data_IF_838254874061
#
_entry.id   IF_838254874061
#
_cell.length_a   1.000
_cell.length_b   1.000
_cell.length_c   1.000
_cell.angle_alpha   90.00
_cell.angle_beta   90.00
_cell.angle_gamma   90.00
#
_symmetry.space_group_name_H-M   'P 1'
#
loop_
_entity.id
_entity.type
_entity.pdbx_description
1 polymer ?
#
# COMPACT_ATOMS: atom_id res chain seq x y z
N UNK A 1 13.57 18.73 -1.55
CA UNK A 1 14.39 18.48 -2.65
C UNK A 1 15.45 18.09 -1.79
N UNK A 2 16.35 17.22 -1.54
CA UNK A 2 17.36 17.10 -0.50
C UNK A 2 18.81 18.05 -0.91
N UNK A 3 19.03 18.92 -0.30
CA UNK A 3 20.10 19.90 -0.94
C UNK A 3 21.44 19.58 -0.87
N UNK A 4 21.61 18.06 -0.63
CA UNK A 4 22.99 17.30 -0.02
C UNK A 4 22.69 15.68 -0.82
N UNK A 5 23.47 15.08 -1.61
CA UNK A 5 23.75 14.06 -2.21
C UNK A 5 24.09 13.42 -1.45
N UNK A 6 23.41 12.43 -0.49
CA UNK A 6 24.29 11.47 0.25
C UNK A 6 25.26 10.48 -0.66
N UNK A 7 26.43 10.78 -0.45
CA UNK A 7 27.52 9.75 -1.30
C UNK A 7 28.22 9.04 -0.91
N UNK A 8 28.92 8.10 -1.35
CA UNK A 8 29.82 7.22 -0.93
C UNK A 8 31.30 7.60 -0.60
N UNK A 9 31.43 9.32 -1.40
CA UNK A 9 32.86 9.63 -1.28
C UNK A 9 33.26 10.31 -0.66
N UNK A 10 32.23 10.51 0.28
CA UNK A 10 32.96 11.08 1.65
C UNK A 10 33.59 9.96 2.67
N UNK A 11 33.46 9.10 2.43
CA UNK A 11 34.05 8.02 3.29
C UNK A 11 34.94 6.74 2.19
N UNK A 12 36.17 6.73 2.44
CA UNK A 12 36.88 5.45 1.71
C UNK A 12 36.26 4.08 1.94
N UNK A 13 35.90 3.83 2.89
CA UNK A 13 35.48 2.25 3.17
C UNK A 13 34.30 2.14 3.37
N UNK A 14 33.23 2.88 3.27
CA UNK A 14 31.81 3.35 2.90
C UNK A 14 32.01 2.76 1.02
N UNK A 15 32.13 3.22 0.71
CA UNK A 15 32.88 3.00 -1.15
C UNK A 15 33.19 1.82 -1.14
N UNK A 16 34.14 1.84 -0.46
CA UNK A 16 35.01 0.09 -0.52
C UNK A 16 34.18 -0.92 -0.78
N UNK A 17 33.09 -0.54 0.39
CA UNK A 17 32.32 -1.22 1.16
C UNK A 17 30.92 -1.95 -0.47
N UNK A 18 30.45 -0.65 -0.71
CA UNK A 18 29.31 -0.74 -1.44
C UNK A 18 29.88 -1.47 -2.64
N UNK A 19 30.94 -0.79 -3.22
CA UNK A 19 31.25 -1.15 -4.51
C UNK A 19 31.81 -3.35 -4.30
N UNK A 20 32.14 -3.49 -2.93
CA UNK A 20 32.29 -5.01 -3.00
C UNK A 20 30.92 -5.42 -2.88
N UNK A 21 29.55 -4.98 -2.14
CA UNK A 21 28.36 -5.44 -2.38
C UNK A 21 28.17 -5.47 -3.93
N UNK A 22 28.02 -4.56 -4.88
CA UNK A 22 28.04 -4.33 -5.99
C UNK A 22 28.52 -5.68 -6.24
N UNK A 23 29.73 -5.83 -6.60
CA UNK A 23 30.63 -6.82 -7.31
C UNK A 23 29.77 -8.44 -6.62
N UNK A 24 29.49 -8.62 -5.42
CA UNK A 24 29.26 -9.86 -5.27
C UNK A 24 27.72 -9.69 -5.26
N UNK A 25 26.88 -9.02 -6.13
CA UNK A 25 25.97 -9.11 -6.31
C UNK A 25 24.45 -9.23 -4.94
N UNK A 26 25.45 -8.86 -3.91
CA UNK A 26 23.86 -8.75 -2.81
C UNK A 26 23.16 -7.90 -2.72
N UNK A 27 22.26 -7.53 -3.50
CA UNK A 27 21.67 -6.29 -3.69
C UNK A 27 20.43 -5.77 -2.40
N UNK A 28 20.17 -7.07 -1.99
CA UNK A 28 19.46 -6.81 -0.60
C UNK A 28 20.45 -6.48 0.36
N UNK A 29 21.34 -6.83 0.74
CA UNK A 29 22.19 -6.33 1.38
C UNK A 29 22.89 -4.92 1.24
N UNK A 30 23.32 -4.40 0.49
CA UNK A 30 23.17 -3.26 -0.60
C UNK A 30 21.89 -2.17 -0.35
N UNK A 31 20.98 -2.72 -0.29
CA UNK A 31 19.85 -1.72 -0.04
C UNK A 31 19.57 -1.58 0.86
N UNK A 32 19.83 -2.37 1.95
CA UNK A 32 19.67 -2.24 3.63
C UNK A 32 20.52 -0.90 3.84
N UNK A 33 22.16 -1.40 3.24
CA UNK A 33 23.07 -0.27 3.97
C UNK A 33 22.72 1.01 3.16
N UNK A 34 22.16 0.80 1.90
CA UNK A 34 22.05 2.86 1.36
C UNK A 34 20.83 3.15 2.39
N UNK A 35 19.90 2.26 2.64
CA UNK A 35 19.01 2.79 3.59
C UNK A 35 19.29 3.25 4.62
N UNK A 36 20.42 2.51 5.69
CA UNK A 36 20.77 3.31 6.57
C UNK A 36 21.65 4.36 6.46
N UNK A 37 22.64 4.34 5.47
CA UNK A 37 23.05 5.76 5.05
C UNK A 37 21.97 7.28 4.57
N UNK A 38 21.03 6.84 4.13
CA UNK A 38 19.79 7.82 4.22
C UNK A 38 19.47 8.18 5.23
N UNK A 39 18.44 7.08 5.83
CA UNK A 39 18.25 7.39 7.60
C UNK A 39 19.22 8.30 7.93
N UNK A 40 20.54 8.14 8.74
CA UNK A 40 21.57 8.57 9.35
C UNK A 40 21.78 10.49 8.61
N UNK A 41 21.57 10.43 7.44
CA UNK A 41 21.78 11.93 6.78
C UNK A 41 20.64 12.70 6.86
N UNK A 42 19.41 11.93 7.00
CA UNK A 42 18.52 12.38 6.97
C UNK A 42 17.55 13.08 8.86
N UNK A 43 18.44 12.22 9.03
CA UNK A 43 17.90 12.72 10.93
C UNK A 43 18.24 13.48 11.07
N UNK A 44 19.95 14.02 10.69
CA UNK A 44 20.58 15.31 10.70
C UNK A 44 19.92 16.53 10.29
N UNK A 45 18.89 16.19 9.50
CA UNK A 45 18.34 17.85 9.14
C UNK A 45 16.57 18.39 10.56
N UNK A 46 17.34 17.23 11.53
CA UNK A 46 16.34 17.57 12.58
C UNK A 46 14.32 17.64 12.23
N UNK A 47 14.02 17.38 10.48
CA UNK A 47 12.57 17.12 10.30
C UNK A 47 11.80 16.57 11.13
N UNK A 48 10.66 16.46 11.59
CA UNK A 48 9.85 15.24 12.39
C UNK A 48 9.40 14.30 11.86
N UNK A 49 9.46 14.93 10.41
CA UNK A 49 9.32 13.23 9.68
C UNK A 49 10.29 12.87 8.07
N UNK A 50 10.39 11.56 8.33
CA UNK A 50 12.00 11.52 6.83
C UNK A 50 10.27 10.91 5.87
N UNK A 51 10.80 11.54 4.31
CA UNK A 51 9.96 11.31 3.72
C UNK A 51 11.88 9.73 2.63
N UNK A 52 11.13 8.51 2.87
CA UNK A 52 12.09 7.96 1.72
C UNK A 52 11.19 7.19 0.69
N UNK A 53 11.62 7.78 -0.45
CA UNK A 53 11.45 7.54 -1.71
C UNK A 53 12.28 7.01 -2.77
N UNK A 54 11.72 6.12 -3.98
CA UNK A 54 12.62 4.98 -4.89
C UNK A 54 12.78 6.28 -5.97
N UNK A 55 13.54 6.10 -6.91
CA UNK A 55 14.14 6.46 -8.03
C UNK A 55 13.32 6.56 -9.15
N UNK A 56 12.69 5.87 -9.41
CA UNK A 56 10.79 5.85 -10.48
C UNK A 56 9.50 5.72 -9.61
N UNK A 57 9.48 7.06 -9.19
CA UNK A 57 8.36 7.36 -8.62
C UNK A 57 8.18 8.62 -9.55
N UNK A 58 6.58 8.94 -9.69
CA UNK A 58 5.66 10.00 -10.01
C UNK A 58 5.25 10.94 -8.53
N UNK A 59 5.29 12.40 -8.23
CA UNK A 59 4.63 12.26 -7.21
C UNK A 59 3.14 13.04 -8.01
N UNK A 60 1.80 13.28 -7.30
CA UNK A 60 0.50 13.96 -7.39
C UNK A 60 0.99 15.34 -7.46
N UNK A 61 -0.11 16.24 -8.45
CA UNK A 61 0.18 17.91 -8.00
C UNK A 61 -0.65 18.13 -6.47
N UNK A 62 -0.15 18.64 -5.71
CA UNK A 62 -0.60 18.81 -4.25
C UNK A 62 -0.14 17.87 -3.61
N UNK A 63 0.68 16.55 -3.83
CA UNK A 63 0.69 15.41 -2.57
C UNK A 63 1.58 15.85 -1.50
N UNK A 64 1.81 17.22 -1.00
CA UNK A 64 2.69 17.65 0.65
C UNK A 64 1.98 17.65 1.20
N UNK A 65 0.64 19.06 0.53
CA UNK A 65 -0.22 19.20 1.78
C UNK A 65 -1.39 17.94 2.14
N UNK A 66 -1.89 16.95 1.10
CA UNK A 66 -2.04 15.75 1.04
C UNK A 66 -1.79 14.57 2.45
N UNK A 67 -0.09 14.86 2.31
CA UNK A 67 0.45 13.54 3.15
C UNK A 67 0.94 14.69 4.19
N UNK A 68 0.65 15.87 4.58
CA UNK A 68 0.96 16.20 5.71
C UNK A 68 -0.45 16.47 6.61
N UNK A 69 -1.84 16.24 6.06
CA UNK A 69 -2.86 15.85 6.29
C UNK A 69 -2.69 14.63 6.76
N UNK A 70 -2.58 13.59 6.08
CA UNK A 70 -2.72 12.58 6.25
C UNK A 70 -1.65 12.23 7.46
N UNK A 71 -0.48 12.84 7.61
CA UNK A 71 0.21 12.52 9.06
C UNK A 71 -0.26 12.83 10.11
N UNK A 72 -0.93 14.14 10.05
CA UNK A 72 -1.97 14.76 11.22
C UNK A 72 -2.90 13.35 11.44
N UNK A 73 -4.02 12.91 10.68
CA UNK A 73 -4.63 11.76 11.41
C UNK A 73 -3.97 10.83 11.72
N UNK A 74 -3.08 10.19 11.18
CA UNK A 74 -1.89 9.41 11.55
C UNK A 74 -1.68 8.98 12.93
N UNK A 75 -0.97 10.25 13.49
CA UNK A 75 -0.88 10.93 14.54
C UNK A 75 -1.79 10.29 15.59
N UNK A 76 -3.37 11.13 15.09
CA UNK A 76 -4.30 11.43 16.13
C UNK A 76 -4.84 9.73 16.04
N UNK A 77 -4.61 8.96 15.31
CA UNK A 77 -5.28 7.10 14.95
C UNK A 77 -4.62 6.59 15.89
N UNK A 78 -3.22 6.96 16.06
CA UNK A 78 -2.28 5.94 16.28
C UNK A 78 -2.20 6.15 18.12
N UNK A 79 -2.49 7.39 18.40
CA UNK A 79 -2.62 8.11 19.90
C UNK A 79 -3.81 6.92 20.54
N UNK A 80 -5.06 7.30 19.74
CA UNK A 80 -6.15 6.47 20.37
C UNK A 80 -6.31 5.17 19.88
N UNK A 81 -5.18 4.33 19.52
CA UNK A 81 -4.85 2.67 19.41
C UNK A 81 -4.33 2.70 20.77
N UNK A 82 -3.59 3.99 21.68
CA UNK A 82 -2.48 3.94 22.63
C UNK A 82 -1.69 3.61 22.14
N UNK A 83 -0.92 3.93 20.95
CA UNK A 83 0.45 4.14 20.45
C UNK A 83 0.68 5.36 20.37
N UNK A 84 2.27 5.39 21.10
CA UNK A 84 3.18 6.72 21.31
C UNK A 84 3.20 7.03 20.08
N UNK A 85 3.68 6.31 19.02
CA UNK A 85 3.63 7.02 16.93
C UNK A 85 3.44 5.19 16.67
N UNK A 86 3.85 5.90 15.04
CA UNK A 86 3.61 4.85 13.73
C UNK A 86 5.21 4.50 13.60
N UNK A 87 4.99 3.78 12.68
CA UNK A 87 6.34 2.85 11.94
C UNK A 87 6.19 3.68 11.30
N UNK A 88 5.06 3.62 9.88
CA UNK A 88 5.44 4.89 8.59
C UNK A 88 3.93 4.81 7.96
N UNK A 89 3.55 5.70 7.30
CA UNK A 89 2.21 6.57 6.70
C UNK A 89 3.19 6.47 4.80
N UNK A 90 2.30 4.96 4.22
CA UNK A 90 2.58 4.57 2.92
C UNK A 90 1.70 5.56 1.98
N UNK A 91 2.39 6.10 1.08
CA UNK A 91 1.76 7.38 0.14
C UNK A 91 1.72 6.17 -1.24
N UNK A 92 2.26 5.31 -1.67
CA UNK A 92 2.02 4.00 -2.36
C UNK A 92 1.52 3.32 -1.79
N UNK A 93 0.63 2.13 -2.61
CA UNK A 93 0.12 0.53 -2.07
C UNK A 93 0.16 0.22 -3.68
N UNK A 94 0.48 -0.89 -3.67
CA UNK A 94 -0.14 -1.87 -4.85
C UNK A 94 -1.53 -2.52 -4.97
N UNK A 95 -2.12 -2.00 -6.03
CA UNK A 95 -3.68 -2.36 -5.49
C UNK A 95 -4.04 -3.96 -5.72
N UNK A 96 -3.10 -4.80 -6.83
CA UNK A 96 -3.25 -5.65 -6.77
C UNK A 96 -3.28 -6.75 -6.15
N UNK A 97 -2.42 -6.43 -4.74
CA UNK A 97 -2.67 -6.99 -3.71
C UNK A 97 -3.82 -7.50 -2.46
N UNK A 98 -4.39 -6.38 -2.68
CA UNK A 98 -5.63 -6.30 -2.18
C UNK A 98 -7.20 -6.98 -2.59
N UNK A 99 -6.62 -7.60 -4.11
CA UNK A 99 -7.96 -8.56 -4.35
C UNK A 99 -8.17 -9.89 -3.65
N UNK A 100 -8.69 -11.16 -4.39
CA UNK A 100 -9.13 -12.19 -3.58
C UNK A 100 -7.82 -13.19 -2.96
N UNK A 101 -7.49 -12.35 -1.41
CA UNK A 101 -6.03 -13.56 -0.86
C UNK A 101 -6.61 -14.59 -0.25
N UNK A 102 -6.30 -15.81 -1.08
CA UNK A 102 -6.44 -16.94 -0.40
C UNK A 102 -6.62 -17.53 0.81
N UNK A 103 -5.65 -16.70 1.66
CA UNK A 103 -5.87 -16.42 3.90
C UNK A 103 -7.66 -15.98 3.90
N UNK A 104 -7.97 -15.27 2.81
CA UNK A 104 -9.51 -15.51 3.54
C UNK A 104 -10.90 -16.15 2.78
N UNK A 105 -9.96 -16.96 2.27
CA UNK A 105 -11.32 -18.35 1.49
C UNK A 105 -11.81 -18.39 2.32
N UNK A 106 -12.01 -19.39 3.95
CA UNK A 106 -13.62 -19.44 4.44
C UNK A 106 -14.19 -18.05 4.60
N UNK A 107 -13.77 -16.58 4.44
CA UNK A 107 -14.03 -15.64 4.73
C UNK A 107 -15.38 -15.64 3.59
N UNK A 108 -14.78 -15.76 2.47
CA UNK A 108 -15.34 -15.87 0.87
C UNK A 108 -16.65 -17.14 0.71
N UNK A 109 -15.94 -17.85 1.25
CA UNK A 109 -17.06 -19.44 1.24
C UNK A 109 -17.86 -18.73 2.15
N UNK A 110 -18.03 -18.50 3.47
CA UNK A 110 -19.21 -18.28 4.54
C UNK A 110 -19.81 -17.42 4.18
N UNK A 111 -19.51 -16.02 3.37
CA UNK A 111 -20.40 -14.98 2.65
C UNK A 111 -21.04 -15.88 1.29
N UNK A 112 -20.61 -16.39 0.94
CA UNK A 112 -21.19 -17.52 -0.62
C UNK A 112 -22.13 -18.43 -0.05
N UNK A 113 -22.35 -18.81 0.99
CA UNK A 113 -23.47 -19.65 1.74
C UNK A 113 -24.08 -19.16 2.22
N UNK A 114 -23.72 -18.00 3.07
CA UNK A 114 -24.94 -16.96 3.55
C UNK A 114 -25.96 -16.33 2.78
N UNK A 115 -25.05 -15.37 0.91
CA UNK A 115 -25.72 -15.30 0.33
C UNK A 115 -26.66 -16.25 -0.17
N UNK A 116 -26.39 -17.36 -1.13
CA UNK A 116 -27.08 -18.68 -1.28
C UNK A 116 -28.19 -19.06 -0.36
N UNK A 117 -27.95 -19.32 0.99
CA UNK A 117 -28.99 -19.61 1.55
C UNK A 117 -29.99 -18.49 2.36
N UNK A 118 -29.37 -16.85 2.23
CA UNK A 118 -30.54 -15.93 1.82
C UNK A 118 -31.46 -16.29 1.14
N UNK A 119 -31.13 -16.20 -0.04
CA UNK A 119 -31.56 -15.94 -1.49
C UNK A 119 -32.55 -16.90 -1.83
N UNK A 120 -32.60 -18.73 -1.04
CA UNK A 120 -33.37 -18.81 -0.94
C UNK A 120 -34.61 -19.52 0.18
N UNK A 121 -33.92 -18.46 1.49
CA UNK A 121 -34.86 -18.43 2.77
C UNK A 121 -35.84 -16.92 2.56
N UNK A 122 -35.23 -16.03 1.42
CA UNK A 122 -36.20 -15.02 1.31
C UNK A 122 -37.58 -15.18 -0.40
N UNK A 123 -36.58 -16.60 -1.13
CA UNK A 123 -38.14 -16.76 -1.98
C UNK A 123 -38.65 -17.17 -1.03
N UNK A 124 -38.25 -18.61 -0.70
CA UNK A 124 -39.67 -19.62 0.40
C UNK A 124 -40.02 -18.00 1.35
N UNK A 125 -39.56 -17.73 2.07
CA UNK A 125 -40.48 -16.65 3.10
C UNK A 125 -41.61 -15.62 1.85
N UNK A 126 -41.23 -15.47 0.79
CA UNK A 126 -42.19 -14.49 0.07
C UNK A 126 -43.34 -15.36 -0.42
N UNK A 127 -42.78 -16.71 -0.87
CA UNK A 127 -43.80 -17.84 -1.47
C UNK A 127 -45.02 -18.15 -0.34
N UNK A 128 -44.27 -17.81 1.16
CA UNK A 128 -45.34 -17.94 1.98
C UNK A 128 -46.28 -17.47 2.35
N UNK A 129 -45.92 -15.88 2.78
CA UNK A 129 -46.31 -14.73 3.29
C UNK A 129 -46.60 -13.83 1.82
N UNK A 130 -46.37 -13.56 0.69
CA UNK A 130 -46.97 -12.63 -0.06
C UNK A 130 -47.55 -13.77 -0.80
N UNK A 131 -48.96 -13.42 -0.88
CA UNK A 131 -49.76 -14.08 -1.78
C UNK A 131 -49.87 -13.76 -3.55
N UNK A 132 -49.62 -12.41 -3.85
CA UNK A 132 -49.20 -12.05 -5.46
C UNK A 132 -47.90 -12.77 -6.08
N UNK A 133 -46.88 -12.71 -4.90
CA UNK A 133 -45.77 -13.52 -5.12
C UNK A 133 -45.43 -14.86 -5.55
N UNK A 134 -46.91 -15.62 -4.65
CA UNK A 134 -47.35 -17.19 -5.22
C UNK A 134 -47.51 -17.91 -6.65
N UNK A 135 -47.65 -16.89 -7.32
CA UNK A 135 -48.39 -16.91 -8.83
C UNK A 135 -46.95 -16.92 -9.56
N UNK A 136 -45.78 -16.14 -9.55
CA UNK A 136 -44.56 -15.75 -10.07
C UNK A 136 -43.77 -16.69 -9.64
N UNK A 137 -43.18 -17.27 -8.21
CA UNK A 137 -42.10 -17.87 -7.42
C UNK A 137 -42.52 -19.74 -7.97
N UNK A 138 -42.41 -19.66 -8.97
CA UNK A 138 -42.41 -21.69 -9.39
C UNK A 138 -41.80 -22.51 -8.70
N UNK A 139 -41.79 -23.31 -8.79
CA UNK A 139 -40.98 -24.57 -8.35
C UNK A 139 -39.50 -24.21 -8.95
N UNK A 140 -39.74 -24.29 -9.92
CA UNK A 140 -38.43 -24.00 -10.97
C UNK A 140 -37.62 -22.70 -10.99
N UNK A 141 -38.23 -21.22 -10.34
CA UNK A 141 -37.32 -20.36 -10.04
C UNK A 141 -37.18 -20.56 -8.58
N UNK A 142 -37.76 -20.89 -7.76
CA UNK A 142 -37.38 -21.11 -6.23
C UNK A 142 -35.76 -22.08 -6.23
N UNK A 143 -36.09 -23.11 -7.21
CA UNK A 143 -34.55 -23.73 -7.57
C UNK A 143 -33.55 -22.78 -8.12
N UNK A 144 -33.86 -22.16 -9.08
CA UNK A 144 -32.59 -21.67 -10.39
C UNK A 144 -31.87 -20.53 -10.21
N UNK A 145 -33.19 -19.49 -9.16
CA UNK A 145 -32.59 -18.24 -8.51
C UNK A 145 -31.05 -18.73 -7.80
N UNK A 146 -31.30 -19.34 -6.59
CA UNK A 146 -30.38 -20.02 -5.41
C UNK A 146 -29.30 -21.23 -6.19
N UNK A 147 -29.33 -21.46 -6.50
CA UNK A 147 -28.84 -22.81 -7.49
C UNK A 147 -28.08 -22.43 -8.95
N UNK A 148 -28.45 -21.56 -9.42
CA UNK A 148 -27.34 -21.20 -10.91
C UNK A 148 -27.36 -19.45 -11.06
N UNK A 149 -28.55 -19.19 -10.53
CA UNK A 149 -28.06 -17.08 -10.53
C UNK A 149 -27.56 -16.85 -9.59
N UNK A 150 -27.82 -17.04 -8.01
CA UNK A 150 -26.88 -16.41 -7.46
C UNK A 150 -25.65 -16.79 -7.27
N UNK A 151 -25.10 -18.35 -7.86
CA UNK A 151 -23.80 -18.72 -7.97
C UNK A 151 -22.96 -17.82 -9.03
N UNK A 152 -24.00 -17.59 -10.32
CA UNK A 152 -23.74 -16.62 -11.21
C UNK A 152 -23.22 -15.55 -10.89
N UNK A 153 -23.90 -14.91 -9.96
CA UNK A 153 -23.27 -13.33 -9.58
C UNK A 153 -22.56 -13.60 -8.68
N UNK A 154 -22.27 -14.25 -7.52
CA UNK A 154 -21.15 -14.69 -6.74
C UNK A 154 -19.99 -14.55 -7.60
N UNK A 155 -19.72 -15.70 -8.63
CA UNK A 155 -18.52 -15.57 -9.76
C UNK A 155 -18.64 -14.21 -10.08
N UNK A 156 -19.51 -13.44 -10.21
CA UNK A 156 -19.35 -12.02 -11.16
C UNK A 156 -18.73 -11.09 -10.11
N UNK A 157 -18.75 -11.12 -9.33
CA UNK A 157 -18.52 -10.60 -7.89
C UNK A 157 -17.15 -10.59 -8.07
N UNK A 158 -16.50 -12.23 -7.67
CA UNK A 158 -15.13 -12.34 -7.62
C UNK A 158 -14.61 -11.55 -9.51
N UNK A 159 -14.70 -12.29 -10.33
CA UNK A 159 -14.44 -12.13 -11.34
C UNK A 159 -14.48 -10.47 -11.85
N UNK A 160 -15.25 -9.33 -11.06
CA UNK A 160 -15.02 -7.97 -11.67
C UNK A 160 -13.96 -7.04 -10.11
N UNK A 161 -13.27 -8.44 -9.35
CA UNK A 161 -12.21 -7.90 -8.69
C UNK A 161 -12.53 -7.12 -7.47
N UNK A 162 -11.44 -7.24 -6.37
CA UNK A 162 -11.92 -6.37 -5.09
C UNK A 162 -11.51 -5.36 -5.23
N UNK A 163 -11.13 -4.51 -6.01
CA UNK A 163 -11.19 -2.94 -5.92
C UNK A 163 -12.41 -2.49 -6.55
N UNK A 164 -13.10 -3.37 -7.70
CA UNK A 164 -14.13 -2.56 -7.68
C UNK A 164 -15.57 -2.39 -7.70
N UNK A 165 -15.54 -3.60 -6.73
CA UNK A 165 -16.98 -4.31 -5.98
C UNK A 165 -16.38 -3.30 -4.12
N UNK A 166 -15.20 -3.27 -3.92
CA UNK A 166 -14.70 -3.11 -2.89
C UNK A 166 -13.98 -2.21 -2.82
N UNK A 167 -13.62 -0.96 -3.42
CA UNK A 167 -12.75 0.01 -3.15
C UNK A 167 -12.39 0.42 -1.77
N UNK A 168 -11.01 0.80 -1.57
CA UNK A 168 -10.08 1.25 -0.29
C UNK A 168 -10.88 2.44 -0.10
N UNK A 169 -11.52 2.53 1.31
CA UNK A 169 -12.08 4.10 1.40
C UNK A 169 -11.09 4.86 1.64
N UNK A 170 -11.34 6.50 1.25
CA UNK A 170 -10.56 7.27 0.93
C UNK A 170 -9.93 7.64 2.38
N UNK A 171 -8.77 8.47 2.65
CA UNK A 171 -7.96 8.68 3.86
C UNK A 171 -7.20 8.07 4.25
N UNK A 172 -6.68 7.51 5.36
CA UNK A 172 -5.99 7.32 5.86
C UNK A 172 -6.77 5.82 6.73
N UNK A 173 -5.74 4.65 6.45
CA UNK A 173 -6.48 3.87 7.15
C UNK A 173 -5.21 2.84 7.64
N UNK A 174 -5.72 2.02 8.20
CA UNK A 174 -4.35 0.80 9.11
C UNK A 174 -4.08 -0.28 7.54
N UNK A 175 -3.31 -0.28 7.48
CA UNK A 175 -2.94 -1.39 6.29
C UNK A 175 -1.59 -1.97 6.52
N UNK A 176 -1.51 -3.17 7.83
CA UNK A 176 -1.06 -4.37 8.04
C UNK A 176 -0.70 -5.25 7.33
N UNK A 177 -1.65 -5.74 6.39
CA UNK A 177 -1.05 -6.87 6.01
C UNK A 177 -1.53 -6.44 4.49
N UNK A 178 -0.82 -7.15 3.30
CA UNK A 178 -1.67 -7.20 1.81
C UNK A 178 -1.47 -5.71 1.04
N UNK A 179 -0.07 -5.48 1.03
CA UNK A 179 0.31 -3.90 0.91
C UNK A 179 2.07 -4.43 0.58
N UNK A 180 2.25 -4.25 -0.41
CA UNK A 180 3.54 -4.60 -1.04
C UNK A 180 4.30 -2.91 -1.57
N UNK A 181 5.62 -2.80 -1.25
CA UNK A 181 6.10 -2.18 -2.20
C UNK A 181 6.82 -0.72 -1.41
N UNK A 182 7.88 -0.58 -1.17
CA UNK A 182 8.69 0.73 -0.57
C UNK A 182 8.73 2.00 -1.26
N UNK A 183 8.00 1.74 -2.52
CA UNK A 183 8.11 3.10 -3.05
C UNK A 183 8.22 4.83 -2.63
N UNK A 184 7.13 4.44 -1.67
CA UNK A 184 7.23 5.80 -0.64
C UNK A 184 6.51 5.68 0.77
N UNK A 185 7.77 5.60 1.46
CA UNK A 185 7.04 5.99 2.64
C UNK A 185 7.50 6.89 3.82
N UNK A 186 6.76 7.31 4.66
CA UNK A 186 6.67 8.40 5.51
C UNK A 186 7.35 8.36 6.65
N UNK A 187 8.01 8.17 7.62
CA UNK A 187 8.30 7.83 8.82
C UNK A 187 8.58 9.02 9.94
N UNK A 188 8.20 8.63 10.96
CA UNK A 188 8.44 9.88 11.92
C UNK A 188 9.57 9.81 12.67
N UNK A 189 10.61 10.80 12.73
CA UNK A 189 12.03 10.76 13.17
C UNK A 189 11.99 10.43 14.48
N UNK A 190 11.32 10.14 15.55
CA UNK A 190 11.33 9.30 16.33
C UNK A 190 11.37 7.64 16.26
N UNK A 191 10.79 7.62 15.26
CA UNK A 191 10.97 5.77 14.90
C UNK A 191 12.10 5.42 13.91
N UNK A 192 12.45 6.65 13.56
CA UNK A 192 13.87 6.07 12.42
C UNK A 192 14.78 6.44 13.71
N UNK A 193 15.00 7.34 14.83
CA UNK A 193 16.13 7.13 15.23
C UNK A 193 15.93 6.35 16.26
N UNK A 194 15.55 5.86 16.94
CA UNK A 194 14.93 4.41 18.14
C UNK A 194 14.85 3.60 17.76
N UNK A 195 14.52 3.05 16.64
CA UNK A 195 13.77 1.68 16.19
C UNK A 195 14.66 1.14 14.55
N UNK A 196 14.44 2.29 14.01
CA UNK A 196 14.62 1.62 12.35
C UNK A 196 16.44 1.73 11.79
N UNK A 197 16.92 2.90 12.22
CA UNK A 197 18.51 3.17 12.22
C UNK A 197 18.85 2.25 12.92
N UNK A 198 18.90 1.59 14.00
CA UNK A 198 19.41 0.90 14.90
C UNK A 198 19.39 -0.55 14.33
N UNK A 199 18.30 -1.03 14.04
CA UNK A 199 17.50 -2.11 13.31
C UNK A 199 18.88 -2.50 11.81
N UNK A 200 18.60 -1.55 10.97
CA UNK A 200 19.09 -1.41 10.02
C UNK A 200 20.87 -1.74 9.92
N UNK A 201 21.48 -1.16 11.06
CA UNK A 201 22.73 -1.20 11.13
C UNK A 201 23.05 -2.61 11.69
N UNK A 202 22.58 -2.62 13.14
CA UNK A 202 22.97 -4.35 13.75
C UNK A 202 22.60 -5.48 12.81
N UNK A 203 21.60 -5.31 11.42
CA UNK A 203 21.08 -6.57 10.65
C UNK A 203 22.01 -6.24 9.52
N UNK A 204 22.90 -5.26 9.01
CA UNK A 204 23.17 -4.80 7.70
C UNK A 204 23.19 -5.94 6.63
N UNK A 205 24.04 -7.08 7.04
CA UNK A 205 24.37 -8.26 6.78
C UNK A 205 23.10 -9.17 5.69
N UNK A 206 21.84 -9.07 6.97
CA UNK A 206 20.34 -9.95 6.40
C UNK A 206 20.92 -9.79 5.04
N UNK A 207 19.98 -10.86 3.98
CA UNK A 207 19.63 -11.01 2.65
C UNK A 207 18.27 -10.93 2.86
N UNK A 208 17.50 -10.43 3.68
CA UNK A 208 15.93 -9.95 3.24
C UNK A 208 16.09 -9.06 2.70
N UNK A 209 15.21 -8.39 1.70
CA UNK A 209 14.68 -7.37 1.20
C UNK A 209 14.37 -6.64 1.94
N UNK A 210 14.84 -5.18 1.61
CA UNK A 210 14.39 -4.27 2.40
C UNK A 210 12.86 -3.85 3.28
N UNK A 211 12.06 -4.13 1.95
CA UNK A 211 10.21 -3.73 2.33
C UNK A 211 10.33 -4.84 3.41
N UNK A 212 10.31 -6.02 3.13
CA UNK A 212 10.02 -7.62 4.26
C UNK A 212 10.97 -7.37 5.58
N UNK A 213 11.87 -6.76 5.23
CA UNK A 213 12.80 -6.40 6.36
C UNK A 213 11.95 -5.34 7.39
N UNK A 214 11.47 -4.50 6.91
CA UNK A 214 10.73 -3.15 7.69
C UNK A 214 9.46 -3.66 8.30
N UNK A 215 8.44 -4.85 7.21
CA UNK A 215 7.15 -5.25 7.32
C UNK A 215 7.25 -6.69 8.40
N UNK A 216 8.64 -6.97 8.93
CA UNK A 216 9.03 -8.36 9.54
C UNK A 216 9.35 -7.93 10.98
N UNK A 217 10.12 -6.33 11.42
CA UNK A 217 9.87 -5.60 12.29
C UNK A 217 8.78 -5.31 12.84
N UNK A 218 7.71 -4.76 11.85
CA UNK A 218 6.87 -4.46 12.07
C UNK A 218 5.43 -5.41 12.78
N UNK A 219 6.16 -6.68 12.15
CA UNK A 219 4.67 -7.37 12.58
C UNK A 219 5.24 -8.23 13.99
N UNK A 220 6.84 -8.26 13.81
CA UNK A 220 7.55 -8.96 15.39
C UNK A 220 6.84 -7.83 16.63
N UNK A 221 7.10 -6.44 16.19
CA UNK A 221 6.78 -5.19 17.53
C UNK A 221 5.31 -4.91 17.54
N UNK A 222 4.52 -5.26 16.44
CA UNK A 222 2.92 -4.73 16.26
C UNK A 222 2.66 -3.42 15.67
N UNK A 223 3.93 -2.93 15.08
CA UNK A 223 4.03 -1.51 14.66
C UNK A 223 2.73 -1.13 13.71
N UNK A 224 2.55 -0.10 13.96
CA UNK A 224 1.01 0.43 12.96
C UNK A 224 1.77 0.93 11.74
N UNK A 225 0.99 0.57 10.91
CA UNK A 225 1.46 1.06 9.45
C UNK A 225 0.13 1.34 8.63
N UNK A 226 0.16 2.60 8.39
CA UNK A 226 -0.87 3.42 7.73
C UNK A 226 -1.17 3.27 6.81
N UNK A 227 -2.21 3.90 5.81
CA UNK A 227 -1.75 3.91 3.72
C UNK A 227 -2.83 4.94 3.77
N UNK A 228 -2.25 5.72 2.70
CA UNK A 228 -2.92 6.82 2.62
C UNK A 228 -3.97 6.36 0.98
N UNK A 229 -5.35 6.57 1.28
CA UNK A 229 -6.06 6.38 -0.30
C UNK A 229 -6.42 7.79 -0.85
N UNK A 230 -6.73 8.29 -1.62
CA UNK A 230 -6.34 7.63 -3.01
C UNK A 230 -4.44 8.17 -2.51
N UNK A 231 -3.81 7.33 -3.46
CA UNK A 231 -1.89 7.45 -3.36
C UNK A 231 -1.79 8.80 -4.06
N UNK A 232 -0.58 9.10 -3.31
CA UNK A 232 -0.22 10.32 -4.14
C UNK A 232 1.30 10.36 -4.73
N UNK A 233 1.45 8.99 -4.80
CA UNK A 233 2.76 8.80 -5.58
C UNK A 233 2.75 7.76 -6.32
N UNK A 234 2.90 7.50 -7.47
CA UNK A 234 2.80 6.72 -8.55
C UNK A 234 4.21 5.63 -9.21
N UNK A 235 4.73 4.54 -8.96
CA UNK A 235 5.79 4.03 -9.47
C UNK A 235 5.75 4.25 -11.21
N UNK A 236 6.49 4.37 -11.42
CA UNK A 236 6.75 4.84 -13.41
C UNK A 236 8.43 4.21 -13.51
N UNK A 237 8.25 2.72 -13.79
CA UNK A 237 9.61 1.95 -13.90
C UNK A 237 8.83 0.70 -15.05
N UNK A 238 9.05 0.31 -16.58
CA UNK A 238 9.04 -0.52 -16.55
C UNK A 238 10.11 -1.90 -16.69
N UNK A 239 11.24 -1.47 -16.67
CA UNK A 239 12.47 -2.38 -16.58
C UNK A 239 12.89 -2.38 -14.81
N UNK A 240 13.14 -3.41 -14.34
CA UNK A 240 13.54 -3.28 -13.02
C UNK A 240 15.46 -4.05 -13.37
N UNK A 241 16.31 -3.20 -12.58
CA UNK A 241 17.66 -3.25 -12.36
C UNK A 241 18.17 -4.63 -12.15
N UNK A 242 16.87 -5.25 -11.52
CA UNK A 242 17.06 -6.46 -10.71
C UNK A 242 16.09 -7.84 -11.61
N UNK A 243 17.26 -8.80 -12.12
CA UNK A 243 16.54 -9.61 -13.18
C UNK A 243 15.63 -10.51 -11.53
N UNK A 244 14.20 -10.29 -12.17
CA UNK A 244 13.27 -10.50 -11.16
C UNK A 244 13.43 -11.79 -11.71
N UNK A 245 13.52 -13.03 -10.65
CA UNK A 245 13.56 -14.50 -11.11
C UNK A 245 11.92 -14.62 -11.34
N UNK A 246 10.85 -14.52 -12.40
CA UNK A 246 9.53 -14.99 -12.18
C UNK A 246 9.13 -15.52 -11.50
N UNK A 247 9.88 -16.96 -11.08
CA UNK A 247 9.45 -17.97 -9.98
C UNK A 247 9.43 -17.39 -8.59
N UNK A 248 9.79 -16.52 -8.37
CA UNK A 248 10.37 -15.89 -7.34
C UNK A 248 8.93 -14.72 -6.29
N UNK A 249 8.98 -13.91 -7.48
CA UNK A 249 7.96 -13.16 -7.53
C UNK A 249 6.64 -12.65 -8.07
N UNK A 250 6.27 -13.97 -8.89
CA UNK A 250 4.83 -14.16 -9.60
C UNK A 250 5.28 -13.73 -10.95
N UNK A 251 3.72 -12.67 -11.51
CA UNK A 251 3.43 -12.12 -12.06
C UNK A 251 3.58 -10.31 -11.89
N UNK A 252 4.42 -10.02 -10.61
CA UNK A 252 4.69 -8.62 -10.31
C UNK A 252 5.86 -8.42 -10.84
N UNK A 253 5.76 -8.04 -12.10
CA UNK A 253 6.63 -7.12 -12.69
C UNK A 253 6.88 -5.54 -12.63
N UNK A 254 7.65 -5.44 -12.45
CA UNK A 254 8.10 -3.48 -12.65
C UNK A 254 6.77 -2.34 -13.39
N UNK A 255 6.50 -3.28 -14.27
CA UNK A 255 5.52 -3.15 -15.06
C UNK A 255 3.94 -3.07 -14.68
N UNK A 256 4.05 -3.56 -13.81
CA UNK A 256 2.63 -4.08 -13.36
C UNK A 256 2.26 -3.20 -11.92
N UNK A 257 3.34 -3.00 -11.57
CA UNK A 257 3.69 -2.03 -10.12
C UNK A 257 2.97 -0.63 -9.93
N UNK A 258 1.12 -1.18 -10.46
CA UNK A 258 0.45 0.37 -10.99
C UNK A 258 -0.71 0.49 -9.74
N UNK A 259 -0.86 1.79 -9.63
CA UNK A 259 -2.66 2.16 -8.81
C UNK A 259 -3.46 3.46 -9.82
N UNK A 260 -4.47 2.07 -9.52
CA UNK A 260 -5.40 2.33 -10.62
C UNK A 260 -6.12 3.78 -10.64
N UNK A 261 -6.16 4.66 -8.91
CA UNK A 261 -6.66 5.53 -8.56
C UNK A 261 -5.81 6.46 -9.01
N UNK A 262 -4.77 6.40 -9.16
CA UNK A 262 -3.45 8.14 -9.41
C UNK A 262 -4.19 8.24 -10.72
N UNK A 263 -4.32 7.27 -11.62
CA UNK A 263 -4.96 7.66 -13.04
C UNK A 263 -5.64 8.50 -13.26
N UNK A 264 -6.41 8.40 -12.26
CA UNK A 264 -8.02 8.92 -12.78
C UNK A 264 -7.73 10.37 -12.09
N UNK A 265 -6.75 10.97 -11.76
CA UNK A 265 -6.55 12.74 -11.42
C UNK A 265 -6.29 13.10 -12.49
N UNK A 266 -6.90 14.49 -12.66
CA UNK A 266 -5.93 15.26 -14.00
C UNK A 266 -5.28 16.11 -13.17
N UNK A 267 -3.93 16.50 -13.82
CA UNK A 267 -3.24 17.42 -13.78
C UNK A 267 -3.67 18.72 -13.27
N UNK A 268 -4.07 19.46 -14.25
CA UNK A 268 -4.97 20.73 -14.17
C UNK A 268 -5.95 20.81 -13.73
N UNK A 269 -6.64 19.66 -12.62
CA UNK A 269 -7.90 20.14 -12.01
C UNK A 269 -7.27 20.15 -10.64
N UNK A 270 -6.17 19.06 -10.37
CA UNK A 270 -5.38 19.15 -8.75
C UNK A 270 -4.83 21.03 -9.22
N UNK A 271 -4.53 21.47 -10.30
CA UNK A 271 -3.36 22.47 -10.11
C UNK A 271 -4.86 23.74 -9.66
N UNK A 272 -6.01 23.72 -10.05
CA UNK A 272 -7.01 24.23 -9.87
C UNK A 272 -7.24 24.15 -8.31
N UNK A 273 -7.43 22.72 -7.74
CA UNK A 273 -7.94 22.47 -6.38
C UNK A 273 -6.86 23.60 -5.62
N UNK A 274 -4.83 23.47 -5.76
CA UNK A 274 -4.70 23.70 -5.13
C UNK A 274 -4.38 25.33 -5.37
N UNK A 275 -4.82 25.87 -6.21
CA UNK A 275 -5.23 27.22 -6.30
C UNK A 275 -6.43 27.88 -5.45
N UNK A 276 -7.16 26.96 -5.77
CA UNK A 276 -8.32 27.60 -4.67
C UNK A 276 -7.93 27.46 -2.77
N UNK A 277 -7.57 26.48 -2.76
CA UNK A 277 -6.62 26.04 -1.34
C UNK A 277 -5.68 27.34 -0.97
N UNK A 278 -4.60 27.45 -1.79
CA UNK A 278 -3.30 28.02 -1.43
C UNK A 278 -3.14 29.16 -1.53
N UNK A 279 -3.76 29.69 -2.84
CA UNK A 279 -3.51 30.83 -4.17
C UNK A 279 -2.78 30.22 -5.10
N UNK A 280 -2.10 31.17 -5.59
CA UNK A 280 -1.04 30.92 -6.74
C UNK A 280 0.55 30.69 -5.88
N UNK A 281 1.34 30.02 -6.22
CA UNK A 281 2.84 29.51 -6.17
C UNK A 281 3.30 30.62 -6.23
N UNK A 282 3.92 30.97 -5.56
CA UNK A 282 4.88 32.44 -5.64
C UNK A 282 6.36 31.96 -6.41
N UNK A 283 6.30 31.52 -6.86
CA UNK A 283 7.57 31.00 -8.00
C UNK A 283 8.44 31.70 -7.40
N UNK A 284 9.56 32.40 -6.39
CA UNK A 284 11.02 33.45 -6.24
C UNK A 284 11.44 32.47 -7.22
N UNK A 285 11.73 33.23 -8.19
CA UNK A 285 12.98 33.10 -9.26
C UNK A 285 14.14 33.35 -8.83
#
# INVERSE_FOLDING_TARGET
>A
MADKVASYHDDPDRLALAQQMEDNKTHAVKSKFDYAILMDECTKSGAPYMLLVEDDVVFLHGWRHRTMKALGIASVESWGAAHTDFLYLRLFHHEGLRGWNVESWRRYLGWSVVSTTSSLCALFLARRFVTSARRHLTRSVVLLVPFVFTPLLIILYFAAGANCVQPQPEGVHLMPKNACCGQALVFPQTTVTKELLPLFEKNRWSESPTDSFIEDYANAKGGLRWGLTPVVVQHVGSTSTYNTDERLYGNMTPSDIWNYKFEENAPSSLAEEHLRLYGPVMTND
#
